data_IF_843256069604
#
_entry.id   IF_843256069604
#
_cell.length_a   1.000
_cell.length_b   1.000
_cell.length_c   1.000
_cell.angle_alpha   90.00
_cell.angle_beta   90.00
_cell.angle_gamma   90.00
#
_symmetry.space_group_name_H-M   'P 1'
#
loop_
_entity.id
_entity.type
_entity.pdbx_description
1 polymer ?
#
# COMPACT_ATOMS: atom_id res chain seq x y z
N UNK A 1 -17.90 1.11 -7.89
CA UNK A 1 -18.04 0.18 -7.94
C UNK A 1 -16.10 -0.25 -7.08
N UNK A 2 -16.45 -0.23 -6.09
CA UNK A 2 -14.68 -0.75 -5.14
C UNK A 2 -14.01 -1.29 -6.04
N UNK A 3 -12.84 -1.13 -6.93
CA UNK A 3 -12.01 -1.82 -7.45
C UNK A 3 -11.11 -2.71 -6.15
N UNK A 4 -11.54 -4.22 -6.91
CA UNK A 4 -10.78 -5.17 -6.33
C UNK A 4 -9.38 -4.88 -6.57
N UNK A 5 -8.45 -4.28 -5.57
CA UNK A 5 -7.19 -4.14 -5.51
C UNK A 5 -6.89 -5.50 -5.66
N UNK A 6 -5.90 -5.96 -6.26
CA UNK A 6 -5.51 -7.67 -5.99
C UNK A 6 -3.81 -7.80 -5.56
N UNK A 7 -2.92 -6.44 -6.23
CA UNK A 7 -1.97 -6.43 -6.29
C UNK A 7 -1.21 -5.32 -5.78
N UNK A 8 -0.30 -5.41 -4.27
CA UNK A 8 0.10 -4.15 -3.94
C UNK A 8 1.01 -3.23 -5.08
N UNK A 9 0.99 -3.78 -6.19
CA UNK A 9 1.74 -2.72 -7.18
C UNK A 9 0.66 -1.83 -7.64
N UNK A 10 -0.57 -2.61 -8.01
CA UNK A 10 -1.86 -1.34 -8.32
C UNK A 10 -2.27 -0.10 -7.03
N UNK A 11 -1.95 -0.87 -6.05
CA UNK A 11 -1.86 -0.12 -4.56
C UNK A 11 -1.53 0.79 -4.76
N UNK A 12 -0.10 0.88 -4.89
CA UNK A 12 1.02 1.92 -4.75
C UNK A 12 1.12 2.57 -6.22
N UNK A 13 0.23 2.22 -7.27
CA UNK A 13 0.25 3.36 -8.57
C UNK A 13 -1.13 3.69 -8.17
N UNK A 14 -1.83 3.87 -7.46
CA UNK A 14 -2.85 4.43 -6.75
C UNK A 14 -2.63 5.47 -6.42
N UNK A 15 -1.63 5.01 -5.35
CA UNK A 15 -1.10 6.52 -4.16
C UNK A 15 0.23 7.34 -5.28
N UNK A 16 0.50 6.84 -5.80
CA UNK A 16 1.57 7.77 -6.58
C UNK A 16 1.55 7.48 -8.27
N UNK A 17 0.61 7.81 -8.92
CA UNK A 17 0.12 7.96 -10.30
C UNK A 17 1.24 8.82 -10.81
N UNK A 18 1.70 9.50 -10.43
CA UNK A 18 2.95 10.29 -11.01
C UNK A 18 3.92 9.81 -11.16
N UNK A 19 4.08 8.80 -10.58
CA UNK A 19 5.57 7.54 -11.24
C UNK A 19 4.68 7.23 -12.41
N UNK A 20 6.95 6.90 -13.39
CA UNK A 20 6.67 6.52 -14.68
C UNK A 20 6.49 5.15 -14.84
N UNK A 21 7.08 4.12 -13.40
CA UNK A 21 7.02 2.65 -13.50
C UNK A 21 6.68 2.31 -11.94
N UNK A 22 5.64 1.06 -12.09
CA UNK A 22 5.01 0.48 -11.13
C UNK A 22 6.01 -0.23 -9.84
N UNK A 23 7.38 -0.49 -9.98
CA UNK A 23 8.72 -0.27 -9.37
C UNK A 23 8.79 0.75 -8.84
N UNK A 24 8.81 1.98 -9.10
CA UNK A 24 8.46 3.32 -8.32
C UNK A 24 8.06 3.55 -7.67
N UNK A 25 6.30 3.46 -7.96
CA UNK A 25 5.40 3.27 -7.06
C UNK A 25 5.15 2.80 -5.79
N UNK A 26 5.93 1.31 -5.98
CA UNK A 26 6.06 0.49 -4.86
C UNK A 26 6.89 0.85 -4.07
N UNK A 27 8.23 1.36 -4.61
CA UNK A 27 9.10 1.90 -3.18
C UNK A 27 8.58 3.53 -2.41
N UNK A 28 7.74 4.20 -3.31
CA UNK A 28 7.17 4.96 -3.10
C UNK A 28 6.06 5.19 -1.99
N UNK A 29 5.56 3.92 -2.14
CA UNK A 29 4.42 3.51 -0.92
C UNK A 29 5.28 2.58 0.07
N UNK A 30 6.41 1.96 -0.16
CA UNK A 30 6.97 1.46 1.19
C UNK A 30 8.22 2.61 1.87
N UNK A 31 8.10 3.48 0.87
CA UNK A 31 9.18 4.52 2.10
C UNK A 31 7.61 5.47 2.72
N UNK A 32 6.62 5.65 2.73
CA UNK A 32 5.37 6.39 2.93
C UNK A 32 4.95 5.27 4.50
N UNK A 33 5.10 4.08 4.10
CA UNK A 33 4.61 2.90 5.22
C UNK A 33 5.56 2.64 5.97
N UNK A 34 6.96 3.41 5.78
CA UNK A 34 8.51 2.83 6.75
C UNK A 34 8.30 4.02 7.65
N UNK A 35 7.66 5.57 7.15
CA UNK A 35 7.77 6.57 7.19
C UNK A 35 6.72 6.60 8.71
N UNK A 36 5.45 6.23 8.21
CA UNK A 36 4.33 5.91 9.34
C UNK A 36 4.62 4.67 10.32
N UNK A 37 4.91 4.83 11.42
CA UNK A 37 5.47 3.80 12.68
C UNK A 37 4.41 2.53 12.92
N UNK A 38 3.39 3.40 13.25
CA UNK A 38 2.39 3.34 13.54
C UNK A 38 1.86 2.02 12.30
N UNK A 39 1.79 2.44 11.18
CA UNK A 39 1.18 1.34 9.79
C UNK A 39 2.38 0.16 9.53
N UNK A 40 3.49 0.41 10.11
CA UNK A 40 4.31 -0.24 9.80
C UNK A 40 4.07 -1.47 10.80
N UNK A 41 4.17 -0.89 12.02
CA UNK A 41 3.90 -2.21 13.14
C UNK A 41 3.03 -3.08 12.62
N UNK A 42 1.81 -2.43 12.52
CA UNK A 42 0.35 -2.90 12.65
C UNK A 42 0.54 -3.61 11.09
N UNK A 43 0.71 -3.63 10.15
CA UNK A 43 1.17 -4.53 8.96
C UNK A 43 2.17 -5.51 9.22
N UNK A 44 3.37 -5.42 9.60
CA UNK A 44 3.91 -6.74 10.42
C UNK A 44 3.44 -7.82 11.16
N UNK A 45 2.31 -7.10 11.77
CA UNK A 45 1.30 -7.98 12.61
C UNK A 45 0.71 -8.94 11.66
N UNK A 46 0.40 -8.40 10.58
CA UNK A 46 -0.26 -9.35 9.39
C UNK A 46 0.54 -10.31 9.05
N UNK A 47 2.08 -10.46 9.25
CA UNK A 47 3.16 -11.11 8.70
C UNK A 47 3.23 -10.25 6.96
N UNK A 48 2.67 -8.96 6.83
CA UNK A 48 3.55 -8.12 5.80
C UNK A 48 5.09 -8.18 6.32
N UNK A 49 5.27 -8.71 4.52
CA UNK A 49 6.90 -8.56 4.55
C UNK A 49 7.35 -7.35 3.39
N UNK A 50 8.39 -6.20 3.59
CA UNK A 50 9.18 -5.38 2.51
C UNK A 50 9.38 -5.73 1.68
N UNK A 51 9.43 -7.12 1.55
CA UNK A 51 9.87 -7.83 -0.27
C UNK A 51 9.40 -9.08 -0.53
N UNK A 52 8.38 -9.31 0.01
CA UNK A 52 7.34 -10.49 -0.61
C UNK A 52 5.91 -9.69 -0.70
N UNK A 53 5.70 -8.63 -1.21
CA UNK A 53 4.71 -8.04 -1.05
C UNK A 53 3.64 -7.80 -2.38
N UNK A 54 3.92 -9.01 -3.26
CA UNK A 54 2.84 -9.38 -4.68
C UNK A 54 1.70 -9.10 -4.35
N UNK A 55 1.30 -10.03 -3.38
CA UNK A 55 -0.30 -9.97 -3.04
C UNK A 55 -0.22 -8.71 -1.96
N UNK A 56 -1.97 -8.17 -1.79
CA UNK A 56 -2.13 -7.53 -0.28
C UNK A 56 -3.21 -8.04 -0.03
N UNK A 57 -3.63 -7.91 1.30
CA UNK A 57 -4.83 -9.11 2.00
C UNK A 57 -5.75 -7.82 2.32
N UNK A 58 -6.59 -8.18 2.40
CA UNK A 58 -8.25 -6.86 2.32
C UNK A 58 -7.46 -6.39 3.75
N UNK A 59 -6.90 -7.09 4.75
CA UNK A 59 -6.74 -6.22 6.36
C UNK A 59 -5.60 -5.52 6.07
N UNK A 60 -4.70 -6.02 4.82
CA UNK A 60 -3.49 -5.04 4.83
C UNK A 60 -3.52 -3.62 3.92
N UNK A 61 -4.93 -3.85 3.84
CA UNK A 61 -5.48 -2.99 1.94
C UNK A 61 -6.20 -1.44 3.01
N UNK A 62 -6.76 -2.50 4.09
CA UNK A 62 -7.70 -1.80 4.74
C UNK A 62 -6.90 -0.78 5.74
N UNK A 63 -5.61 -1.09 6.34
CA UNK A 63 -4.78 -0.19 7.18
C UNK A 63 -3.95 0.76 6.89
N UNK A 64 -3.56 0.66 5.66
CA UNK A 64 -2.85 1.52 4.86
C UNK A 64 -3.79 2.57 4.20
N UNK A 65 -5.61 2.17 4.15
CA UNK A 65 -6.29 3.31 3.45
C UNK A 65 -6.51 4.28 4.87
N UNK A 66 -6.33 3.26 6.45
CA UNK A 66 -6.96 4.23 7.50
C UNK A 66 -5.72 5.11 8.10
N UNK A 67 -4.89 4.92 7.10
CA UNK A 67 -3.67 5.59 7.90
C UNK A 67 -2.86 6.44 7.35
N UNK A 68 -3.05 6.22 5.58
CA UNK A 68 -2.42 6.81 4.76
C UNK A 68 -3.37 7.90 4.09
N UNK A 69 -4.17 7.57 4.01
CA UNK A 69 -5.22 7.97 3.88
C UNK A 69 -6.40 7.30 2.63
N UNK A 70 -7.85 6.84 2.25
CA UNK A 70 -7.71 6.53 0.81
C UNK A 70 -7.16 7.47 -0.61
N UNK A 71 -6.41 6.61 -1.68
CA UNK A 71 -6.16 7.61 -2.40
C UNK A 71 -7.44 7.73 -3.66
N UNK A 72 -8.69 7.45 -3.20
CA UNK A 72 -10.08 7.81 -4.27
C UNK A 72 -10.77 8.00 -3.58
N UNK A 73 -10.36 9.53 -2.68
CA UNK A 73 -12.08 9.86 -1.56
C UNK A 73 -12.89 10.25 -2.59
N UNK A 74 -14.21 9.23 -2.59
CA UNK A 74 -15.39 9.47 -3.30
C UNK A 74 -16.06 11.61 -2.91
#
# INVERSE_FOLDING_TARGET
MAKSISSFSELAQMYFPGCTTPKNAVRCLQRSIKRCTKLATLLAETGYLPYNHRWISPKQQALIFENLGDPYPD
#
